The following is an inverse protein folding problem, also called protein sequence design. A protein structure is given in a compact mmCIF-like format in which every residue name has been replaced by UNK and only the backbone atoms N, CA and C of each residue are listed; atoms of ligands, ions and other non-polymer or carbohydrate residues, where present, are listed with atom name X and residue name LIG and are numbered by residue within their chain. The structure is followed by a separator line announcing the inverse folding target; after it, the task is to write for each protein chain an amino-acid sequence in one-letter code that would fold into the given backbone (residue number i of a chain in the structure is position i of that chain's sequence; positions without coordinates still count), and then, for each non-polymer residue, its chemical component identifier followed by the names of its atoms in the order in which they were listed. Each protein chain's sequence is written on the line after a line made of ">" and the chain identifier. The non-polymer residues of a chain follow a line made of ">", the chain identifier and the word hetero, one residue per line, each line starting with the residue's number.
data_IF_181011773800
#
_entry.id   IF_181011773800
#
_cell.length_a   1.000
_cell.length_b   1.000
_cell.length_c   1.000
_cell.angle_alpha   90.00
_cell.angle_beta   90.00
_cell.angle_gamma   90.00
#
_symmetry.space_group_name_H-M   'P 1'
#
loop_
_entity.id
_entity.type
_entity.pdbx_description
1 polymer ?
#
# COMPACT_ATOMS: atom_id res chain seq x y z
N UNK A 1 -6.93 32.30 20.94
CA UNK A 1 -7.23 31.02 20.07
C UNK A 1 -5.73 30.81 19.68
N UNK A 2 -5.25 29.87 19.94
CA UNK A 2 -4.39 29.17 18.90
C UNK A 2 -4.62 28.56 17.35
N UNK A 3 -4.03 29.28 16.63
CA UNK A 3 -4.38 28.88 14.78
C UNK A 3 -4.09 27.64 15.28
N UNK A 4 -5.20 26.82 14.42
CA UNK A 4 -5.10 25.11 13.97
C UNK A 4 -4.21 25.51 12.83
N UNK A 5 -2.58 24.92 13.20
CA UNK A 5 -1.99 24.78 12.18
C UNK A 5 -1.81 23.58 11.39
N UNK A 6 -2.34 22.35 11.73
CA UNK A 6 -2.58 21.39 11.04
C UNK A 6 -4.06 21.28 9.91
N UNK A 7 -3.76 22.57 9.11
CA UNK A 7 -4.85 22.69 8.31
C UNK A 7 -4.78 21.53 6.65
N UNK A 8 -5.91 21.49 5.70
CA UNK A 8 -6.09 20.37 4.93
C UNK A 8 -4.86 20.47 4.14
N UNK A 9 -4.30 21.76 3.74
CA UNK A 9 -3.72 22.01 2.86
C UNK A 9 -1.59 21.60 3.21
N UNK A 10 -1.76 22.17 4.27
CA UNK A 10 -0.66 21.44 5.13
C UNK A 10 -0.56 19.65 5.50
N UNK A 11 -1.44 19.05 5.47
CA UNK A 11 -1.79 17.33 5.89
C UNK A 11 -1.41 16.97 4.12
N UNK A 12 -2.04 17.51 3.41
CA UNK A 12 -1.81 16.78 1.88
C UNK A 12 -0.34 16.86 1.33
N UNK A 13 0.33 18.32 1.66
CA UNK A 13 1.81 19.20 1.22
C UNK A 13 2.66 17.80 1.86
N UNK A 14 2.68 17.48 3.14
CA UNK A 14 3.50 16.75 4.54
C UNK A 14 3.25 15.28 3.99
N UNK A 15 1.66 14.72 3.74
CA UNK A 15 1.52 13.09 2.86
C UNK A 15 2.39 13.37 1.90
N UNK A 16 2.29 13.95 0.27
CA UNK A 16 2.79 14.11 -0.37
C UNK A 16 4.63 13.52 -0.58
N UNK A 17 4.92 14.63 0.66
CA UNK A 17 6.54 14.78 1.32
C UNK A 17 7.09 13.34 1.83
N UNK A 18 6.18 12.47 2.59
CA UNK A 18 6.23 11.22 3.04
C UNK A 18 5.83 10.06 1.44
N UNK A 19 5.31 10.14 1.38
CA UNK A 19 5.20 9.37 -0.05
C UNK A 19 6.25 9.45 -0.92
N UNK A 20 6.92 10.63 -0.97
CA UNK A 20 7.71 10.67 -1.91
C UNK A 20 9.46 9.86 -1.24
N UNK A 21 9.39 9.72 -0.06
CA UNK A 21 10.34 9.45 0.82
C UNK A 21 10.13 7.33 0.86
N UNK A 22 8.89 7.11 0.52
CA UNK A 22 8.76 5.97 0.80
C UNK A 22 7.91 5.25 -0.73
N UNK A 23 8.97 5.85 -2.01
CA UNK A 23 8.89 5.18 -3.28
C UNK A 23 10.06 4.23 -3.56
N UNK A 24 9.63 2.85 -3.68
CA UNK A 24 8.78 2.53 -4.27
C UNK A 24 7.27 1.71 -3.41
N UNK A 25 7.37 1.75 -2.17
CA UNK A 25 6.68 1.45 -1.00
C UNK A 25 5.50 2.20 -1.05
N UNK A 26 4.60 1.21 -0.35
CA UNK A 26 2.86 2.07 -0.11
C UNK A 26 2.67 1.60 0.95
N UNK A 27 2.67 2.75 1.61
CA UNK A 27 1.82 3.49 2.72
C UNK A 27 0.60 2.57 3.25
N UNK A 28 0.12 2.43 4.47
CA UNK A 28 -1.57 2.57 5.27
C UNK A 28 -1.38 4.53 5.35
N UNK A 29 -3.03 4.48 5.21
CA UNK A 29 -3.61 5.68 5.84
C UNK A 29 -3.11 6.06 7.16
N UNK A 30 -3.26 4.74 7.89
CA UNK A 30 -3.10 5.04 9.39
C UNK A 30 -1.05 5.08 9.74
N UNK A 31 -0.20 4.41 8.59
CA UNK A 31 1.22 4.53 8.83
C UNK A 31 1.13 6.17 8.63
N UNK A 32 0.80 6.88 7.63
CA UNK A 32 0.94 8.56 7.35
C UNK A 32 0.86 8.71 8.43
N UNK A 33 -0.38 9.34 8.77
CA UNK A 33 -1.02 9.37 10.24
C UNK A 33 0.00 9.95 11.83
N UNK A 34 1.13 8.24 11.68
CA UNK A 34 2.15 8.53 12.66
C UNK A 34 3.37 9.02 11.80
N UNK A 35 3.57 9.02 10.09
CA UNK A 35 4.41 9.95 10.14
C UNK A 35 3.95 12.01 10.03
N UNK A 36 2.71 11.80 10.20
CA UNK A 36 2.44 13.16 10.75
C UNK A 36 2.37 13.58 12.12
N UNK A 37 2.40 12.85 13.21
CA UNK A 37 2.64 12.71 14.17
C UNK A 37 3.65 13.17 14.85
N UNK A 38 4.95 12.13 14.09
CA UNK A 38 6.19 12.29 14.32
C UNK A 38 6.68 14.22 14.03
N UNK A 39 5.71 14.41 12.89
CA UNK A 39 6.01 15.58 12.64
C UNK A 39 5.13 17.20 13.19
N UNK A 40 5.40 16.65 14.33
CA UNK A 40 4.12 17.56 15.69
C UNK A 40 2.30 17.10 15.17
N UNK A 41 2.10 16.71 14.70
CA UNK A 41 0.59 16.47 14.75
C UNK A 41 0.26 15.28 15.91
N UNK A 42 -0.73 15.99 16.42
CA UNK A 42 -1.64 15.34 17.31
C UNK A 42 -2.27 13.79 17.26
N UNK A 43 -1.76 12.69 18.38
CA UNK A 43 -2.17 11.38 18.16
C UNK A 43 -3.56 11.14 18.33
N UNK A 44 -4.78 11.71 17.54
CA UNK A 44 -6.02 11.52 18.12
C UNK A 44 -6.90 11.08 16.57
N UNK A 45 -8.00 10.41 17.28
CA UNK A 45 -9.21 10.18 16.73
C UNK A 45 -9.71 11.49 15.50
N UNK A 46 -9.45 12.71 15.80
CA UNK A 46 -9.84 13.49 15.33
C UNK A 46 -8.98 14.30 14.14
N UNK A 47 -7.99 13.84 14.40
CA UNK A 47 -6.50 14.48 13.91
C UNK A 47 -6.23 12.91 12.67
N UNK A 48 -6.67 12.03 13.21
CA UNK A 48 -6.83 10.86 11.70
C UNK A 48 -7.95 11.24 11.34
N UNK A 49 -9.28 11.28 11.48
CA UNK A 49 -10.37 11.29 10.29
C UNK A 49 -9.60 12.93 9.59
N UNK A 50 -8.87 13.80 10.29
CA UNK A 50 -8.47 14.44 9.04
C UNK A 50 -7.87 14.51 8.22
N UNK A 51 -6.85 13.53 8.35
CA UNK A 51 -5.84 13.25 7.36
C UNK A 51 -6.48 12.30 6.48
N UNK A 52 -7.71 11.45 6.59
CA UNK A 52 -8.67 10.53 5.97
C UNK A 52 -9.45 11.23 4.55
N UNK A 53 -9.64 12.46 5.62
CA UNK A 53 -10.46 13.33 4.77
C UNK A 53 -9.72 14.55 3.73
N UNK A 54 -8.56 15.17 3.91
CA UNK A 54 -7.64 15.09 3.09
C UNK A 54 -7.21 14.70 2.26
N UNK A 55 -6.80 13.40 2.68
CA UNK A 55 -5.98 11.89 1.00
C UNK A 55 -7.16 12.06 0.16
N UNK A 56 -8.39 11.48 0.57
CA UNK A 56 -9.42 11.41 0.05
C UNK A 56 -9.60 12.63 -1.24
N UNK A 57 -9.95 13.83 -0.98
CA UNK A 57 -9.93 15.10 -1.84
C UNK A 57 -8.45 15.25 -2.76
N UNK A 58 -7.22 15.03 -1.83
CA UNK A 58 -6.33 14.82 -3.12
C UNK A 58 -6.08 14.17 -3.90
N UNK A 59 -6.92 12.73 -3.48
CA UNK A 59 -6.90 12.08 -4.68
C UNK A 59 -8.27 12.11 -6.00
N UNK A 60 -9.06 12.94 -5.15
CA UNK A 60 -10.06 12.96 -6.58
C UNK A 60 -9.81 14.22 -7.41
N UNK A 61 -8.64 15.20 -6.33
CA UNK A 61 -8.00 16.44 -6.98
C UNK A 61 -6.86 16.26 -7.73
N UNK A 62 -6.89 14.51 -8.22
CA UNK A 62 -5.70 13.99 -8.95
C UNK A 62 -3.58 14.31 -8.16
N UNK A 63 -4.02 14.69 -7.29
CA UNK A 63 -2.75 15.51 -6.53
C UNK A 63 -2.18 13.99 -5.84
N UNK A 64 -2.27 12.68 -5.37
CA UNK A 64 -2.51 11.91 -4.70
C UNK A 64 -2.64 10.66 -5.75
N UNK A 65 -2.11 9.74 -6.02
CA UNK A 65 -2.32 8.39 -6.54
C UNK A 65 -3.58 7.67 -5.77
N UNK A 66 -4.45 7.14 -6.79
CA UNK A 66 -5.26 5.89 -6.03
C UNK A 66 -4.42 4.95 -5.47
N UNK A 67 -3.41 4.28 -5.67
CA UNK A 67 -2.85 3.74 -5.54
C UNK A 67 -1.58 3.88 -4.41
N UNK A 68 -1.65 5.50 -3.92
CA UNK A 68 -0.57 5.63 -3.47
C UNK A 68 -0.27 4.74 -1.79
N UNK A 69 -1.95 4.28 -1.53
CA UNK A 69 -2.55 4.00 -0.20
C UNK A 69 -2.50 2.39 -0.43
N UNK A 70 -1.97 1.44 0.81
CA UNK A 70 -2.65 -0.15 0.42
C UNK A 70 -3.86 0.33 1.97
N UNK A 71 -4.80 -0.62 1.74
CA UNK A 71 -5.60 -0.69 2.33
C UNK A 71 -6.03 -2.18 2.56
N UNK A 72 -5.32 -3.35 2.45
CA UNK A 72 -5.46 -4.68 2.56
C UNK A 72 -6.05 -5.30 2.79
N UNK A 73 -6.71 -4.56 4.27
CA UNK A 73 -7.86 -5.60 5.12
C UNK A 73 -9.13 -4.99 4.55
N UNK A 74 -9.19 -4.58 3.65
CA UNK A 74 -10.63 -3.89 3.02
C UNK A 74 -10.61 -4.34 1.88
N UNK A 75 -10.06 -4.72 1.00
CA UNK A 75 -9.80 -5.85 -0.08
C UNK A 75 -11.14 -6.54 -0.11
N UNK A 76 -12.38 -6.79 -0.33
CA UNK A 76 -13.60 -7.85 -0.65
C UNK A 76 -12.98 -8.52 -1.99
N UNK A 77 -12.44 -9.51 -1.66
CA UNK A 77 -12.71 -10.77 -2.97
C UNK A 77 -13.76 -11.31 -3.12
N UNK A 78 -14.63 -10.00 -3.55
CA UNK A 78 -15.55 -10.41 -4.83
C UNK A 78 -15.33 -11.23 -5.79
N UNK A 79 -15.68 -12.76 -5.51
CA UNK A 79 -15.71 -13.70 -6.41
C UNK A 79 -17.33 -13.75 -6.92
N UNK A 80 -17.34 -13.41 -7.98
CA UNK A 80 -18.33 -13.23 -8.62
C UNK A 80 -19.02 -14.59 -8.82
N UNK A 81 -19.85 -15.28 -7.82
CA UNK A 81 -20.26 -16.55 -8.47
C UNK A 81 -21.49 -16.55 -9.54
N UNK A 82 -20.90 -16.75 -10.55
CA UNK A 82 -22.80 -16.69 -11.60
C UNK A 82 -22.31 -16.07 -13.14
N UNK A 83 -21.37 -15.26 -13.26
CA UNK A 83 -20.79 -15.44 -15.14
C UNK A 83 -20.45 -16.36 -15.44
N UNK A 84 -20.96 -16.64 -17.00
CA UNK A 84 -20.81 -17.84 -17.50
C UNK A 84 -19.49 -17.91 -18.21
N UNK A 85 -18.71 -18.87 -17.30
CA UNK A 85 -17.25 -19.54 -17.81
C UNK A 85 -16.96 -19.17 -18.98
N UNK A 86 -16.36 -18.39 -19.69
CA UNK A 86 -15.83 -18.73 -21.38
C UNK A 86 -14.64 -19.86 -21.22
N UNK A 87 -14.83 -21.04 -21.52
CA UNK A 87 -14.23 -22.17 -21.47
C UNK A 87 -12.97 -21.63 -22.26
N UNK A 88 -13.04 -20.65 -23.44
CA UNK A 88 -11.71 -20.82 -24.22
C UNK A 88 -10.78 -19.68 -23.60
N UNK A 89 -11.31 -18.63 -22.84
CA UNK A 89 -10.71 -17.87 -22.06
C UNK A 89 -9.62 -18.65 -20.44
N UNK A 90 -10.52 -19.46 -19.90
CA UNK A 90 -9.93 -20.36 -18.53
C UNK A 90 -8.87 -21.40 -19.36
N UNK A 91 -9.06 -21.92 -20.94
CA UNK A 91 -8.02 -22.77 -20.94
C UNK A 91 -6.58 -21.61 -21.91
N UNK A 92 -6.89 -20.40 -22.03
CA UNK A 92 -5.79 -19.17 -22.21
C UNK A 92 -5.23 -19.50 -21.08
N UNK A 93 -5.99 -18.77 -19.94
CA UNK A 93 -5.68 -18.50 -18.09
C UNK A 93 -4.62 -19.42 -17.24
N UNK A 94 -5.47 -20.71 -17.96
CA UNK A 94 -4.25 -21.84 -17.18
C UNK A 94 -3.21 -22.18 -18.12
N UNK A 95 -3.02 -22.12 -19.31
CA UNK A 95 -1.91 -22.20 -20.13
C UNK A 95 -0.65 -21.07 -19.45
N UNK A 96 -1.38 -19.74 -19.59
CA UNK A 96 -0.23 -18.17 -19.61
C UNK A 96 -0.15 -19.13 -17.45
N UNK A 97 -1.22 -19.30 -16.81
CA UNK A 97 -0.57 -19.68 -15.55
C UNK A 97 0.84 -20.64 -15.24
N UNK A 98 0.74 -21.65 -16.45
CA UNK A 98 1.11 -22.90 -15.86
C UNK A 98 2.52 -22.63 -16.94
N UNK A 99 2.64 -21.66 -17.73
CA UNK A 99 3.93 -20.69 -18.11
C UNK A 99 4.17 -20.16 -17.12
N UNK A 100 3.66 -19.60 -16.54
CA UNK A 100 4.36 -18.06 -15.44
C UNK A 100 4.87 -19.25 -13.98
N UNK A 101 4.14 -20.82 -13.74
CA UNK A 101 4.93 -20.99 -13.05
C UNK A 101 6.20 -21.76 -13.79
N UNK A 102 6.18 -22.44 -14.61
CA UNK A 102 7.21 -22.91 -15.35
C UNK A 102 8.93 -21.99 -14.91
N UNK A 103 8.53 -20.45 -15.36
CA UNK A 103 9.25 -19.21 -15.70
C UNK A 103 9.94 -19.07 -14.00
N UNK A 104 8.54 -19.00 -13.57
CA UNK A 104 8.91 -18.82 -11.89
C UNK A 104 10.23 -20.21 -10.86
N UNK A 105 10.40 -20.85 -11.92
CA UNK A 105 11.68 -21.48 -11.15
C UNK A 105 12.70 -20.42 -11.24
N UNK A 106 12.74 -20.08 -10.14
CA UNK A 106 14.34 -19.45 -9.83
C UNK A 106 15.01 -20.14 -8.75
N UNK A 107 16.10 -20.81 -9.34
CA UNK A 107 17.26 -21.38 -8.18
C UNK A 107 17.00 -20.34 -6.81
N UNK A 108 17.01 -20.84 -5.93
CA UNK A 108 17.06 -20.39 -4.45
C UNK A 108 18.35 -19.17 -4.23
N UNK A 109 18.04 -17.82 -4.63
CA UNK A 109 19.28 -17.03 -4.40
C UNK A 109 20.41 -16.99 -3.62
N UNK A 110 19.72 -17.94 -2.64
CA UNK A 110 20.61 -17.29 -1.50
C UNK A 110 20.87 -19.21 -1.35
N UNK A 111 20.89 -19.91 -2.04
CA UNK A 111 21.39 -21.36 -1.86
C UNK A 111 23.20 -21.42 -1.80
N UNK A 112 23.87 -20.57 -2.19
CA UNK A 112 25.00 -20.28 -2.39
C UNK A 112 25.71 -19.07 -1.03
N UNK A 113 24.77 -18.90 -0.76
CA UNK A 113 25.21 -17.46 0.04
C UNK A 113 25.31 -18.27 1.66
N UNK A 114 26.53 -17.03 2.46
CA UNK A 114 26.76 -17.99 3.59
C UNK A 114 25.99 -17.01 4.89
N UNK A 115 25.12 -16.33 4.14
CA UNK A 115 24.14 -15.31 5.25
C UNK A 115 22.71 -15.69 4.50
N UNK A 116 21.47 -16.27 5.10
CA UNK A 116 20.08 -15.96 4.68
C UNK A 116 19.03 -14.59 5.44
N UNK A 117 19.37 -13.84 5.12
CA UNK A 117 18.55 -12.92 5.25
C UNK A 117 17.16 -12.83 5.61
N UNK A 118 16.50 -12.80 6.77
CA UNK A 118 14.88 -13.05 7.16
C UNK A 118 14.28 -11.40 7.50
N UNK A 119 13.58 -11.38 7.04
CA UNK A 119 12.84 -9.91 7.57
C UNK A 119 11.27 -10.14 8.25
N UNK A 120 11.23 -10.32 9.61
CA UNK A 120 10.31 -10.13 10.52
C UNK A 120 9.16 -9.07 10.40
N UNK A 121 8.12 -9.07 9.81
CA UNK A 121 7.14 -8.03 10.17
C UNK A 121 5.76 -8.26 11.05
N UNK A 122 5.86 -7.69 12.36
CA UNK A 122 4.61 -7.97 13.55
C UNK A 122 3.58 -7.51 12.89
N UNK A 123 3.78 -6.54 12.15
CA UNK A 123 2.25 -5.67 11.86
C UNK A 123 2.03 -5.51 10.14
N UNK A 124 0.76 -6.49 10.10
CA UNK A 124 0.57 -6.89 8.35
C UNK A 124 0.60 -5.30 7.51
N UNK A 125 0.32 -3.91 7.89
CA UNK A 125 -0.03 -2.59 7.48
C UNK A 125 1.53 -2.19 7.00
N UNK A 126 2.72 -2.81 7.17
CA UNK A 126 3.93 -2.53 7.00
C UNK A 126 4.42 -3.92 6.01
N UNK A 127 3.67 -4.65 5.43
CA UNK A 127 3.75 -5.43 4.18
C UNK A 127 4.24 -4.39 3.15
N UNK A 128 3.35 -4.03 2.55
CA UNK A 128 3.26 -2.99 0.91
C UNK A 128 4.59 -2.17 1.40
N UNK A 129 5.38 -1.40 1.93
CA UNK A 129 6.48 -1.49 2.03
C UNK A 129 7.46 -2.26 1.93
N UNK A 130 7.86 -3.05 2.66
CA UNK A 130 8.63 -4.54 1.96
C UNK A 130 8.68 -4.90 0.45
N UNK A 131 7.11 -5.34 0.21
CA UNK A 131 7.27 -6.34 -1.00
C UNK A 131 7.48 -5.75 -1.85
N UNK A 132 8.03 -4.39 -2.41
CA UNK A 132 8.71 -4.13 -3.90
C UNK A 132 10.15 -3.94 -3.49
N UNK A 133 10.49 -4.50 -2.21
CA UNK A 133 11.86 -4.09 -2.05
C UNK A 133 12.63 -5.43 -1.82
N UNK A 134 11.61 -6.37 -1.10
CA UNK A 134 12.63 -7.94 -1.15
C UNK A 134 11.31 -8.64 -1.88
#
# INVERSE_FOLDING_TARGET
>A
MKRDIFTRDWIIEQALDVLSQYEPGVLTIRALHYQLVSRGMTNDIQHYKRVVAATGIARWDGRIAFDAFSDRERSMATKTFGDPVDLDEEVVTGKSQVRAWMNAYSRNRWENQPYYPEVFIEKKALEGVFHKTC
#
